data_IF_950946681113
#
_entry.id   IF_950946681113
#
_cell.length_a   1.000
_cell.length_b   1.000
_cell.length_c   1.000
_cell.angle_alpha   90.00
_cell.angle_beta   90.00
_cell.angle_gamma   90.00
#
_symmetry.space_group_name_H-M   'P 1'
#
loop_
_entity.id
_entity.type
_entity.pdbx_description
1 polymer ?
#
# COMPACT_ATOMS: atom_id res chain seq x y z
N UNK A 1 8.40 -3.68 -10.09
CA UNK A 1 7.13 -3.76 -8.64
C UNK A 1 5.77 -4.79 -9.31
N UNK A 2 5.64 -5.42 -10.05
CA UNK A 2 4.31 -6.37 -10.27
C UNK A 2 4.53 -7.73 -10.26
N UNK A 3 5.73 -8.42 -11.06
CA UNK A 3 6.46 -9.43 -10.50
C UNK A 3 5.80 -10.39 -9.21
N UNK A 4 6.02 -8.88 -8.36
CA UNK A 4 6.34 -9.34 -6.47
C UNK A 4 4.64 -9.39 -6.07
N UNK A 5 3.78 -8.70 -6.48
CA UNK A 5 2.34 -8.54 -6.08
C UNK A 5 1.53 -9.88 -5.84
N UNK A 6 2.05 -10.51 -7.28
CA UNK A 6 1.16 -12.23 -6.95
C UNK A 6 1.62 -12.93 -6.31
N UNK A 7 3.11 -12.59 -5.40
CA UNK A 7 3.35 -13.54 -4.20
C UNK A 7 3.38 -13.05 -3.06
N UNK A 8 2.52 -11.90 -2.78
CA UNK A 8 2.51 -11.66 -1.60
C UNK A 8 1.15 -11.81 -0.91
N UNK A 9 0.99 -12.20 0.21
CA UNK A 9 -0.41 -12.11 1.09
C UNK A 9 -1.73 -10.91 0.76
N UNK A 10 -2.95 -11.38 0.49
CA UNK A 10 -3.96 -10.71 -0.56
C UNK A 10 -4.44 -9.51 0.70
N UNK A 11 -4.61 -10.29 1.89
CA UNK A 11 -4.84 -9.65 2.52
C UNK A 11 -3.93 -8.87 3.57
N UNK A 12 -2.82 -8.62 3.07
CA UNK A 12 -1.72 -7.67 4.14
C UNK A 12 -1.74 -6.86 3.55
N UNK A 13 -1.38 -5.52 4.37
CA UNK A 13 -0.70 -3.85 3.90
C UNK A 13 0.03 -3.80 3.23
N UNK A 14 0.13 -3.25 1.93
CA UNK A 14 1.23 -2.57 2.10
C UNK A 14 1.46 -0.78 2.41
N UNK A 15 3.10 -0.70 2.77
CA UNK A 15 3.05 0.38 3.49
C UNK A 15 3.73 1.49 3.15
N UNK A 16 3.52 3.33 3.50
CA UNK A 16 4.52 3.95 2.63
C UNK A 16 4.52 5.47 3.75
N UNK A 17 5.78 5.92 3.34
CA UNK A 17 5.19 7.41 3.70
C UNK A 17 4.11 8.66 3.04
N UNK A 18 3.23 8.97 4.22
CA UNK A 18 2.53 9.43 3.41
C UNK A 18 2.18 10.72 3.01
N UNK A 19 3.53 11.61 3.59
CA UNK A 19 3.21 13.23 2.76
C UNK A 19 4.45 12.94 1.46
N UNK A 20 5.29 11.74 1.40
CA UNK A 20 5.80 11.27 0.26
C UNK A 20 4.91 11.35 -0.73
N UNK A 21 4.14 10.06 -0.68
CA UNK A 21 2.63 10.28 -1.40
C UNK A 21 1.65 10.98 -1.76
N UNK A 22 1.95 11.89 -1.06
CA UNK A 22 0.78 12.97 -1.66
C UNK A 22 1.02 13.96 -1.80
N UNK A 23 2.74 14.32 -2.10
CA UNK A 23 3.21 15.44 -2.77
C UNK A 23 4.22 14.88 -4.09
N UNK A 24 4.48 13.88 -3.71
CA UNK A 24 5.50 13.13 -5.39
C UNK A 24 4.96 11.87 -5.05
N UNK A 25 4.11 11.17 -5.26
CA UNK A 25 3.83 9.74 -5.53
C UNK A 25 4.57 8.61 -6.21
N UNK A 26 5.26 9.21 -7.41
CA UNK A 26 6.10 9.12 -8.12
C UNK A 26 6.92 8.35 -7.31
N UNK A 27 7.86 8.99 -6.58
CA UNK A 27 9.05 9.06 -5.56
C UNK A 27 9.07 8.42 -4.28
N UNK A 28 7.55 7.62 -3.77
CA UNK A 28 7.13 6.95 -3.07
C UNK A 28 7.87 5.67 -2.73
N UNK A 29 7.86 5.42 -1.72
CA UNK A 29 8.95 3.75 -1.41
C UNK A 29 7.86 3.18 -0.65
N UNK A 30 7.98 1.83 -0.98
CA UNK A 30 6.92 0.82 -0.50
C UNK A 30 7.13 -0.26 -0.11
N UNK A 31 6.64 -0.95 1.39
CA UNK A 31 6.75 -1.42 2.35
C UNK A 31 6.05 -2.65 2.50
N UNK A 32 6.27 -3.83 2.16
CA UNK A 32 5.33 -4.96 2.18
C UNK A 32 6.20 -5.74 3.82
N UNK A 33 5.20 -5.36 4.88
CA UNK A 33 5.70 -5.88 5.90
C UNK A 33 4.59 -7.39 6.79
N UNK A 34 5.26 -8.25 6.15
CA UNK A 34 4.34 -9.43 6.94
C UNK A 34 4.19 -9.51 7.92
N UNK A 35 2.43 -9.60 8.40
CA UNK A 35 2.55 -10.52 9.94
C UNK A 35 3.56 -11.23 10.60
N UNK A 36 3.64 -12.28 10.03
CA UNK A 36 3.79 -13.61 10.04
C UNK A 36 5.67 -13.05 10.54
N UNK A 37 5.95 -12.60 9.89
CA UNK A 37 8.18 -11.59 9.54
C UNK A 37 7.74 -10.92 10.78
N UNK A 38 6.43 -10.20 11.63
CA UNK A 38 6.65 -9.40 12.82
C UNK A 38 6.51 -10.42 14.00
N UNK A 39 5.98 -11.78 14.17
CA UNK A 39 5.50 -12.46 14.79
C UNK A 39 7.14 -13.27 15.24
N UNK A 40 7.78 -13.11 14.28
CA UNK A 40 9.34 -14.14 14.51
C UNK A 40 10.48 -12.67 15.23
N UNK A 41 9.81 -12.08 14.89
CA UNK A 41 11.04 -11.03 15.73
C UNK A 41 10.99 -10.78 17.11
N UNK A 42 11.89 -10.55 18.01
CA UNK A 42 12.22 -10.50 19.27
C UNK A 42 11.77 -9.27 19.67
N UNK A 43 10.77 -9.14 20.99
CA UNK A 43 10.50 -8.13 21.43
C UNK A 43 11.14 -6.72 21.63
N UNK A 44 12.23 -6.71 21.57
CA UNK A 44 13.15 -5.57 21.59
C UNK A 44 13.17 -5.41 20.27
N UNK A 45 12.95 -5.87 19.26
CA UNK A 45 13.32 -5.45 18.12
C UNK A 45 11.49 -4.95 17.13
N UNK A 46 10.57 -5.12 18.36
CA UNK A 46 8.86 -4.32 17.70
C UNK A 46 9.49 -2.91 18.16
N UNK A 47 8.58 -2.16 17.70
CA UNK A 47 8.01 -0.88 18.01
C UNK A 47 6.65 -0.82 17.89
N UNK A 48 5.67 -0.05 19.02
CA UNK A 48 4.63 0.37 18.32
C UNK A 48 4.25 1.86 17.82
N UNK A 49 4.10 1.93 16.19
CA UNK A 49 3.79 2.80 15.71
C UNK A 49 2.37 3.56 15.97
N UNK A 50 2.30 5.33 15.41
CA UNK A 50 1.07 6.00 15.96
C UNK A 50 -0.08 5.59 16.12
N UNK A 51 -0.55 4.35 15.30
CA UNK A 51 -1.30 3.42 15.46
C UNK A 51 -1.83 2.55 15.98
N UNK A 52 -1.10 2.47 17.02
CA UNK A 52 -0.74 1.02 18.31
C UNK A 52 -0.62 -0.19 17.31
N UNK A 53 -0.13 0.21 16.08
CA UNK A 53 0.57 -1.74 15.30
C UNK A 53 2.06 -1.94 15.64
N UNK A 54 2.43 -3.29 15.55
CA UNK A 54 3.34 -3.16 15.59
C UNK A 54 3.93 -3.93 14.32
N UNK A 55 5.68 -3.08 14.63
CA UNK A 55 6.22 -2.64 13.72
C UNK A 55 7.60 -3.24 14.05
N UNK A 56 8.34 -3.71 13.02
CA UNK A 56 10.08 -3.94 12.97
C UNK A 56 10.51 -2.86 13.48
N UNK A 57 11.78 -2.53 14.15
CA UNK A 57 12.32 -1.54 14.43
C UNK A 57 13.11 -1.18 13.44
N UNK A 58 13.81 -1.84 12.98
CA UNK A 58 14.35 -1.31 11.20
C UNK A 58 13.58 -0.54 10.23
N UNK A 59 12.65 -0.23 10.85
CA UNK A 59 11.81 0.96 9.83
C UNK A 59 11.11 2.12 10.91
N UNK A 60 11.72 1.88 11.96
CA UNK A 60 11.10 3.25 13.26
C UNK A 60 12.00 4.22 12.39
N UNK A 61 11.28 5.23 12.36
CA UNK A 61 11.56 6.77 11.71
C UNK A 61 11.29 7.12 10.52
N UNK A 62 10.96 5.79 9.89
CA UNK A 62 10.35 6.23 8.40
C UNK A 62 9.19 6.45 8.21
N UNK A 63 8.73 7.18 8.82
CA UNK A 63 7.21 7.61 9.16
C UNK A 63 6.50 6.88 8.24
N UNK A 64 6.10 5.31 8.32
CA UNK A 64 5.38 4.33 7.40
C UNK A 64 4.24 5.21 7.97
N UNK A 65 2.68 4.71 7.29
CA UNK A 65 1.78 3.93 7.66
C UNK A 65 1.06 3.20 6.55
N UNK A 66 -0.21 2.22 7.23
CA UNK A 66 -1.24 1.87 6.23
C UNK A 66 -1.27 2.51 4.98
N UNK A 67 -1.18 1.78 4.21
CA UNK A 67 -1.16 2.53 2.46
C UNK A 67 -2.49 1.95 1.57
N UNK A 68 -2.52 0.85 1.56
CA UNK A 68 -3.92 -0.15 0.50
C UNK A 68 -3.32 -1.79 0.85
N UNK A 69 -4.20 -2.13 0.80
CA UNK A 69 -3.98 -3.87 0.30
C UNK A 69 -3.69 -4.62 -0.30
N UNK A 70 -2.92 -5.04 -0.40
CA UNK A 70 -2.73 -5.99 -1.62
C UNK A 70 -3.80 -6.28 -2.59
N UNK A 71 -4.76 -6.76 -2.48
CA UNK A 71 -5.59 -7.12 -3.25
C UNK A 71 -6.40 -5.76 -3.67
N UNK A 72 -6.23 -5.03 -2.93
CA UNK A 72 -7.58 -4.03 -3.34
C UNK A 72 -6.22 -2.84 -4.62
N UNK A 73 -4.92 -3.18 -4.44
CA UNK A 73 -3.77 -2.42 -5.32
C UNK A 73 -3.88 -4.07 -6.61
N UNK A 74 -4.20 -4.89 -6.26
CA UNK A 74 -4.01 -6.06 -7.56
C UNK A 74 -5.08 -5.65 -7.95
N UNK A 75 -6.44 -5.16 -7.95
CA UNK A 75 -7.45 -4.68 -8.59
C UNK A 75 -7.30 -3.53 -9.02
N UNK A 76 -7.07 -2.65 -8.83
CA UNK A 76 -6.55 -1.41 -9.57
C UNK A 76 -5.52 -1.79 -10.65
N UNK A 77 -4.62 -2.53 -10.16
CA UNK A 77 -3.52 -2.82 -11.18
C UNK A 77 -4.06 -3.56 -12.58
N UNK A 78 -4.89 -4.55 -12.14
CA UNK A 78 -5.59 -5.51 -13.35
C UNK A 78 -6.34 -4.31 -14.15
N UNK A 79 -7.49 -3.68 -13.65
CA UNK A 79 -7.94 -2.77 -14.59
C UNK A 79 -7.50 -1.78 -14.49
N UNK A 80 -6.16 -0.75 -14.74
CA UNK A 80 -5.09 0.02 -15.62
C UNK A 80 -4.67 -1.11 -16.55
N UNK A 81 -4.46 -2.20 -16.31
CA UNK A 81 -3.93 -2.81 -17.77
C UNK A 81 -5.16 -3.28 -18.56
N UNK A 82 -5.89 -4.02 -18.43
CA UNK A 82 -7.40 -3.94 -18.92
C UNK A 82 -7.87 -2.56 -19.95
N UNK A 83 -7.79 -1.91 -19.39
CA UNK A 83 -8.26 -0.51 -19.62
C UNK A 83 -7.14 0.48 -20.28
N UNK A 84 -6.15 0.14 -20.85
CA UNK A 84 -4.90 0.67 -20.92
C UNK A 84 -5.27 2.36 -20.43
N UNK A 85 -4.70 2.14 -19.27
CA UNK A 85 -4.58 3.59 -18.23
C UNK A 85 -3.07 4.01 -18.15
N UNK A 86 -3.15 5.00 -17.67
CA UNK A 86 -1.51 5.60 -17.24
C UNK A 86 -1.52 5.21 -15.99
N UNK A 87 -0.01 5.80 -15.12
CA UNK A 87 -0.13 6.15 -13.77
C UNK A 87 -0.87 6.77 -13.29
N UNK A 88 -0.85 8.20 -13.65
CA UNK A 88 -1.51 9.19 -13.48
C UNK A 88 -3.32 8.82 -12.95
N UNK A 89 -3.93 8.03 -13.79
CA UNK A 89 -4.89 7.18 -13.57
C UNK A 89 -4.89 6.27 -12.48
N UNK A 90 -4.05 5.61 -12.24
CA UNK A 90 -3.88 4.56 -11.07
C UNK A 90 -3.88 5.31 -9.56
N UNK A 91 -2.61 6.74 -9.88
CA UNK A 91 -2.93 7.13 -8.46
C UNK A 91 -4.03 7.92 -8.51
N UNK A 92 -5.03 8.73 -9.39
CA UNK A 92 -5.84 9.31 -9.07
C UNK A 92 -7.28 8.39 -8.15
N UNK A 93 -6.84 6.64 -9.02
CA UNK A 93 -7.83 6.11 -8.10
C UNK A 93 -7.86 5.36 -6.67
N UNK A 94 -6.59 4.86 -6.38
CA UNK A 94 -5.98 5.16 -5.01
C UNK A 94 -6.01 6.34 -4.09
N UNK A 95 -5.82 7.38 -4.69
CA UNK A 95 -5.97 8.91 -3.63
C UNK A 95 -7.61 9.10 -3.69
N UNK A 96 -8.99 8.38 -4.44
CA UNK A 96 -10.43 8.51 -4.36
C UNK A 96 -10.70 7.12 -3.63
N UNK A 97 -9.71 5.85 -3.84
CA UNK A 97 -9.94 4.64 -2.88
C UNK A 97 -10.27 5.29 -1.28
N UNK A 98 -8.81 5.96 -1.60
CA UNK A 98 -8.33 6.31 0.27
C UNK A 98 -9.12 7.31 0.84
N UNK A 99 -9.88 7.88 0.07
CA UNK A 99 -10.71 9.12 0.60
C UNK A 99 -11.93 8.55 0.67
N UNK A 100 -12.74 8.13 0.16
CA UNK A 100 -13.77 7.36 -0.18
C UNK A 100 -14.32 6.30 0.37
N UNK A 101 -13.22 4.71 0.37
CA UNK A 101 -13.30 3.73 0.61
C UNK A 101 -13.95 3.01 -0.72
N UNK A 102 -13.70 3.66 -1.64
CA UNK A 102 -14.90 3.02 -2.86
C UNK A 102 -13.74 3.55 -4.17
N UNK A 103 -14.46 2.38 -5.18
CA UNK A 103 -13.29 2.20 -6.72
C UNK A 103 -14.84 2.69 -7.35
N UNK A 104 -14.08 4.54 -7.75
CA UNK A 104 -14.59 5.11 -9.32
C UNK A 104 -14.23 4.53 -10.49
N UNK A 105 -13.58 4.14 -10.74
CA UNK A 105 -13.65 3.07 -12.13
C UNK A 105 -14.58 1.76 -11.66
N UNK A 106 -15.44 1.60 -11.02
CA UNK A 106 -16.69 0.64 -11.19
C UNK A 106 -17.74 1.29 -11.79
N UNK A 107 -17.87 2.77 -11.40
CA UNK A 107 -19.39 3.40 -11.86
C UNK A 107 -18.89 3.85 -12.97
N UNK A 108 -17.73 4.38 -13.54
CA UNK A 108 -17.00 4.81 -14.56
C UNK A 108 -17.14 3.99 -15.52
N UNK A 109 -17.83 2.90 -16.18
CA UNK A 109 -17.84 1.74 -17.34
C UNK A 109 -17.87 2.64 -18.61
N UNK A 110 -16.39 3.21 -19.13
CA UNK A 110 -16.89 3.30 -20.35
C UNK A 110 -16.84 2.48 -21.66
#
# INVERSE_FOLDING_TARGET
>A
MLASCSTLESNEWIYTEIVTWNSHPDQAIFYYIPWDYIQELPDDEIYLDDEDMEMPKIVEGKNLRGWMLICDLSFLYQTQQERRKDLSWTIDEINYYREYDAYRCLFNSD
#
